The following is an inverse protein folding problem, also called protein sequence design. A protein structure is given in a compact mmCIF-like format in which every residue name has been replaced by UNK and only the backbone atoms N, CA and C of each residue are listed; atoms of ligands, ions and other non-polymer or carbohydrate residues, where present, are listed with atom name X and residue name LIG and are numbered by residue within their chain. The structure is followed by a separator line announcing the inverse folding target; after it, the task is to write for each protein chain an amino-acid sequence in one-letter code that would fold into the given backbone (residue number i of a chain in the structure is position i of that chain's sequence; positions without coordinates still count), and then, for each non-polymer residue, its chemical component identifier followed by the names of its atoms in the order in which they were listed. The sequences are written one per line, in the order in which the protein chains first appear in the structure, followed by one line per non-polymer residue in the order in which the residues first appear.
data_IF_345391607348
#
_entry.id   IF_345391607348
#
_cell.length_a   1.000
_cell.length_b   1.000
_cell.length_c   1.000
_cell.angle_alpha   90.00
_cell.angle_beta   90.00
_cell.angle_gamma   90.00
#
_symmetry.space_group_name_H-M   'P 1'
#
loop_
_entity.id
_entity.type
_entity.pdbx_description
1 polymer ?
#
# COMPACT_ATOMS: atom_id res chain seq x y z
N UNK A 1 -23.30 -31.91 21.72
CA UNK A 1 -24.02 -33.79 21.59
C UNK A 1 -23.25 -34.09 22.82
N UNK A 2 -21.59 -34.32 22.80
CA UNK A 2 -21.55 -35.54 23.75
C UNK A 2 -21.73 -34.93 25.81
N UNK A 3 -21.85 -33.91 25.76
CA UNK A 3 -22.44 -33.56 26.71
C UNK A 3 -23.53 -33.80 27.54
N UNK A 4 -24.48 -33.40 26.04
CA UNK A 4 -25.87 -33.99 26.40
C UNK A 4 -26.46 -35.27 26.60
N UNK A 5 -25.58 -36.37 25.70
CA UNK A 5 -25.64 -37.59 25.57
C UNK A 5 -24.82 -38.69 27.17
N UNK A 6 -23.88 -37.79 27.73
CA UNK A 6 -23.26 -38.19 29.29
C UNK A 6 -24.38 -38.02 30.15
N UNK A 7 -24.96 -36.66 29.94
CA UNK A 7 -26.62 -36.49 30.83
C UNK A 7 -27.71 -37.15 31.33
N UNK A 8 -27.77 -37.88 29.94
CA UNK A 8 -29.18 -38.65 29.81
C UNK A 8 -28.60 -40.03 30.16
N UNK A 9 -27.27 -40.41 29.71
CA UNK A 9 -26.92 -41.53 30.00
C UNK A 9 -26.83 -41.71 32.05
N UNK A 10 -26.44 -40.78 32.41
CA UNK A 10 -26.07 -40.13 34.07
C UNK A 10 -27.99 -40.31 34.71
N UNK A 11 -28.39 -39.55 33.75
CA UNK A 11 -30.32 -39.81 34.46
C UNK A 11 -31.15 -40.72 34.25
N UNK A 12 -30.67 -41.74 33.08
CA UNK A 12 -30.98 -43.38 33.24
C UNK A 12 -30.53 -44.58 33.93
N UNK A 13 -29.23 -44.04 34.10
CA UNK A 13 -28.81 -44.86 35.30
C UNK A 13 -29.64 -45.07 36.84
N UNK A 14 -29.73 -43.58 36.57
CA UNK A 14 -30.38 -42.60 38.33
C UNK A 14 -31.49 -43.47 38.50
N UNK A 15 -32.39 -43.73 36.98
CA UNK A 15 -33.35 -43.92 36.98
C UNK A 15 -33.80 -45.58 37.18
N UNK A 16 -33.11 -46.22 36.73
CA UNK A 16 -33.18 -47.38 36.96
C UNK A 16 -32.53 -48.28 38.36
N UNK A 17 -31.98 -47.51 38.99
CA UNK A 17 -31.32 -47.29 40.28
C UNK A 17 -32.55 -47.38 40.97
N UNK A 18 -33.33 -46.20 41.12
CA UNK A 18 -34.75 -46.12 42.21
C UNK A 18 -35.76 -46.53 41.44
N UNK A 19 -35.94 -47.38 40.57
CA UNK A 19 -37.37 -48.08 39.87
C UNK A 19 -36.87 -49.43 40.65
N UNK A 20 -35.87 -49.56 40.83
CA UNK A 20 -35.53 -51.36 41.53
C UNK A 20 -35.51 -51.18 43.52
N UNK A 21 -34.99 -49.73 43.36
CA UNK A 21 -35.34 -49.74 45.25
C UNK A 21 -36.61 -49.29 45.82
N UNK A 22 -37.47 -48.56 44.77
CA UNK A 22 -38.97 -48.15 45.49
C UNK A 22 -39.98 -49.13 45.63
N UNK A 23 -39.84 -50.21 45.10
CA UNK A 23 -40.49 -51.50 45.93
C UNK A 23 -40.44 -51.91 46.93
N UNK A 24 -38.79 -52.01 47.25
CA UNK A 24 -38.59 -52.04 48.63
C UNK A 24 -38.96 -51.04 49.55
N UNK A 25 -38.26 -49.98 49.49
CA UNK A 25 -38.84 -49.06 50.33
C UNK A 25 -40.50 -49.24 50.77
N UNK A 26 -41.19 -49.52 49.67
CA UNK A 26 -42.51 -49.39 49.43
C UNK A 26 -42.98 -50.75 50.29
N UNK A 27 -42.23 -51.77 50.14
CA UNK A 27 -42.86 -53.12 50.63
C UNK A 27 -41.84 -52.98 52.60
N UNK A 28 -41.46 -52.11 52.96
CA UNK A 28 -41.35 -52.00 54.07
C UNK A 28 -41.98 -51.08 54.75
N UNK A 29 -42.39 -50.11 53.85
CA UNK A 29 -43.39 -49.47 54.36
C UNK A 29 -44.71 -49.59 54.83
N UNK A 30 -44.79 -50.36 53.94
CA UNK A 30 -46.54 -51.75 54.10
C UNK A 30 -46.43 -52.51 55.49
N UNK A 31 -45.28 -53.14 55.48
CA UNK A 31 -45.09 -53.72 56.53
C UNK A 31 -44.86 -53.04 58.36
N UNK A 32 -44.37 -52.01 57.85
CA UNK A 32 -44.09 -50.81 59.43
C UNK A 32 -45.74 -50.50 59.77
N UNK A 33 -46.70 -50.01 58.40
CA UNK A 33 -47.78 -49.95 58.59
C UNK A 33 -48.69 -51.05 59.67
N UNK A 34 -48.88 -52.43 58.77
CA UNK A 34 -49.36 -53.75 59.08
C UNK A 34 -48.47 -53.46 60.95
N UNK A 35 -47.43 -53.83 61.14
CA UNK A 35 -46.87 -53.47 62.65
C UNK A 35 -48.13 -52.48 63.82
N UNK A 36 -47.80 -51.28 63.15
CA UNK A 36 -48.23 -50.66 63.49
C UNK A 36 -50.15 -50.51 64.04
N UNK A 37 -50.75 -51.46 62.93
CA UNK A 37 -52.03 -51.45 63.10
C UNK A 37 -52.66 -52.36 63.62
N UNK A 38 -51.66 -53.60 63.80
CA UNK A 38 -51.74 -54.93 65.07
C UNK A 38 -51.49 -54.23 66.01
N UNK A 39 -50.29 -53.75 66.34
CA UNK A 39 -50.26 -52.63 67.70
C UNK A 39 -51.31 -51.96 68.28
N UNK A 40 -52.25 -51.09 67.37
CA UNK A 40 -52.89 -50.67 67.72
C UNK A 40 -54.52 -51.00 67.88
N UNK A 41 -54.88 -52.37 67.36
CA UNK A 41 -56.11 -53.23 67.09
C UNK A 41 -55.78 -54.25 68.51
N UNK A 42 -54.35 -54.43 69.32
CA UNK A 42 -54.47 -55.23 70.34
C UNK A 42 -54.27 -54.44 71.80
N UNK A 43 -54.13 -53.14 71.65
CA UNK A 43 -53.56 -52.13 72.91
C UNK A 43 -55.18 -51.48 72.91
N UNK A 44 -56.16 -51.37 72.14
CA UNK A 44 -57.53 -50.29 71.89
C UNK A 44 -56.86 -48.88 71.96
N UNK A 45 -56.32 -48.67 70.57
CA UNK A 45 -56.11 -47.50 70.00
C UNK A 45 -55.86 -46.38 71.32
N UNK A 46 -54.71 -46.49 71.57
CA UNK A 46 -53.49 -45.68 72.56
C UNK A 46 -53.51 -44.47 71.81
N UNK A 47 -53.76 -42.99 71.86
CA UNK A 47 -52.99 -42.40 71.09
C UNK A 47 -51.91 -41.46 72.06
N UNK A 48 -51.15 -40.83 70.85
CA UNK A 48 -49.71 -39.96 71.49
C UNK A 48 -50.04 -39.09 72.48
N UNK A 49 -49.55 -38.77 73.10
CA UNK A 49 -49.68 -37.77 74.29
C UNK A 49 -48.69 -36.82 73.39
N UNK A 50 -49.63 -35.22 73.71
CA UNK A 50 -48.61 -34.42 72.97
C UNK A 50 -47.42 -34.28 73.13
N UNK A 51 -46.84 -34.38 74.38
CA UNK A 51 -45.33 -34.54 74.39
C UNK A 51 -44.57 -35.50 73.26
N UNK A 52 -44.89 -37.17 73.80
CA UNK A 52 -44.79 -37.62 72.61
C UNK A 52 -45.13 -37.20 71.49
N UNK A 53 -46.27 -36.74 70.90
CA UNK A 53 -46.70 -36.22 69.44
C UNK A 53 -44.83 -35.18 68.86
N UNK A 54 -44.92 -34.46 69.99
CA UNK A 54 -44.01 -33.34 69.45
C UNK A 54 -42.25 -34.18 69.73
N UNK A 55 -42.26 -34.42 70.29
CA UNK A 55 -40.92 -35.49 70.50
C UNK A 55 -40.57 -36.54 68.91
N UNK A 56 -41.98 -37.10 68.59
CA UNK A 56 -42.35 -37.96 66.80
C UNK A 56 -41.71 -37.15 66.13
N UNK A 57 -42.69 -36.10 65.89
CA UNK A 57 -42.36 -34.77 64.50
C UNK A 57 -41.16 -34.00 65.17
N UNK A 58 -40.19 -34.02 66.04
CA UNK A 58 -39.08 -33.63 65.96
C UNK A 58 -37.96 -34.79 65.66
N UNK A 59 -37.98 -36.18 65.79
CA UNK A 59 -37.61 -37.52 65.54
C UNK A 59 -37.43 -38.00 63.99
N UNK A 60 -38.72 -37.75 63.27
CA UNK A 60 -38.79 -37.85 62.04
C UNK A 60 -38.27 -36.35 60.86
N UNK A 61 -38.38 -35.78 61.73
CA UNK A 61 -37.83 -34.16 61.17
C UNK A 61 -36.16 -34.09 60.76
N UNK A 62 -35.55 -34.87 62.25
CA UNK A 62 -34.17 -35.03 62.06
C UNK A 62 -33.48 -36.15 61.62
N UNK A 63 -34.21 -37.60 61.44
CA UNK A 63 -34.14 -38.40 60.55
C UNK A 63 -34.24 -38.08 59.05
N UNK A 64 -34.77 -37.29 58.52
CA UNK A 64 -35.53 -36.76 57.40
C UNK A 64 -34.23 -35.76 56.85
N UNK A 65 -33.30 -35.02 57.38
CA UNK A 65 -32.67 -34.45 57.29
C UNK A 65 -31.43 -35.03 57.53
N UNK A 66 -31.00 -36.27 58.03
CA UNK A 66 -29.86 -36.71 58.03
C UNK A 66 -29.77 -37.96 57.12
N UNK A 67 -31.02 -38.15 56.40
CA UNK A 67 -31.45 -38.80 54.83
C UNK A 67 -31.07 -38.17 53.58
N UNK A 68 -31.33 -36.98 53.96
CA UNK A 68 -30.80 -35.84 52.92
C UNK A 68 -29.50 -35.48 52.65
N UNK A 69 -28.76 -35.57 54.06
CA UNK A 69 -27.54 -34.92 53.64
C UNK A 69 -26.86 -36.67 53.27
N UNK A 70 -27.41 -37.80 53.82
CA UNK A 70 -26.84 -38.84 53.55
C UNK A 70 -27.14 -38.82 51.51
N UNK A 71 -27.79 -38.42 51.23
CA UNK A 71 -27.90 -38.50 49.56
C UNK A 71 -26.91 -37.41 48.86
N UNK A 72 -26.92 -36.15 49.85
CA UNK A 72 -25.91 -35.19 49.57
C UNK A 72 -24.35 -35.35 50.16
N UNK A 73 -23.76 -36.63 50.27
CA UNK A 73 -22.80 -36.74 51.03
C UNK A 73 -22.93 -38.36 49.60
N UNK A 74 -23.44 -39.25 49.38
CA UNK A 74 -23.55 -39.38 47.65
C UNK A 74 -22.99 -39.34 46.62
N UNK A 75 -23.47 -37.62 46.74
CA UNK A 75 -23.30 -36.85 45.53
C UNK A 75 -21.54 -36.11 45.63
N UNK A 76 -22.12 -35.42 46.32
CA UNK A 76 -20.68 -35.00 47.29
C UNK A 76 -19.24 -35.51 47.03
N UNK A 77 -19.25 -36.90 47.19
CA UNK A 77 -18.45 -37.78 47.46
C UNK A 77 -17.58 -38.33 46.18
N UNK A 78 -18.34 -38.27 44.84
CA UNK A 78 -18.70 -38.18 43.80
C UNK A 78 -17.36 -36.61 43.24
N UNK A 79 -17.60 -35.93 43.52
CA UNK A 79 -17.01 -34.77 43.27
C UNK A 79 -15.76 -33.95 43.79
N UNK A 80 -15.86 -34.76 45.13
CA UNK A 80 -14.81 -33.86 46.35
C UNK A 80 -14.11 -34.90 47.08
N UNK A 81 -12.86 -34.88 47.63
CA UNK A 81 -12.34 -35.50 48.39
C UNK A 81 -12.57 -35.47 50.07
N UNK A 82 -12.55 -36.20 51.07
CA UNK A 82 -12.59 -36.01 52.28
C UNK A 82 -12.47 -34.88 52.91
N UNK A 83 -11.02 -34.46 52.43
CA UNK A 83 -10.68 -33.05 52.87
C UNK A 83 -11.04 -31.46 52.52
N UNK A 84 -11.93 -31.86 51.26
CA UNK A 84 -13.13 -30.93 50.93
C UNK A 84 -13.78 -30.09 51.91
N UNK A 85 -13.37 -28.37 52.18
CA UNK A 85 -14.44 -27.98 53.17
C UNK A 85 -15.66 -28.03 53.17
N UNK A 86 -16.20 -28.24 52.34
CA UNK A 86 -18.11 -28.36 51.74
C UNK A 86 -18.36 -29.63 52.03
N UNK A 87 -17.22 -30.80 52.29
CA UNK A 87 -17.38 -32.63 52.76
C UNK A 87 -17.39 -32.60 53.83
N UNK A 88 -16.13 -31.75 54.80
CA UNK A 88 -16.03 -31.26 56.26
C UNK A 88 -17.76 -30.59 56.57
N UNK A 89 -18.11 -30.09 56.42
CA UNK A 89 -19.05 -28.88 56.85
C UNK A 89 -20.29 -29.64 56.38
N UNK A 90 -20.36 -31.03 55.56
CA UNK A 90 -21.41 -31.78 55.72
C UNK A 90 -21.38 -33.06 56.81
N UNK A 91 -20.20 -32.86 57.21
CA UNK A 91 -19.85 -34.15 58.10
C UNK A 91 -20.25 -33.56 59.89
N UNK A 92 -20.69 -32.55 59.68
CA UNK A 92 -20.16 -31.52 61.00
C UNK A 92 -21.92 -31.42 61.30
N UNK A 93 -22.28 -31.17 60.23
CA UNK A 93 -23.79 -31.27 60.63
C UNK A 93 -24.47 -32.28 60.60
N UNK A 94 -24.02 -33.33 59.75
CA UNK A 94 -24.41 -34.63 60.40
C UNK A 94 -23.97 -35.18 61.58
N UNK A 95 -22.97 -34.63 61.74
CA UNK A 95 -22.85 -35.09 63.75
C UNK A 95 -23.67 -34.21 64.12
N UNK A 96 -23.98 -33.11 64.44
CA UNK A 96 -24.44 -32.48 65.28
C UNK A 96 -26.00 -33.00 65.52
N UNK A 97 -27.14 -33.26 63.58
CA UNK A 97 -27.70 -33.94 64.02
C UNK A 97 -28.00 -35.13 64.28
N UNK A 98 -26.84 -36.13 64.98
CA UNK A 98 -26.72 -37.34 64.82
C UNK A 98 -26.62 -37.27 66.49
N UNK A 99 -25.85 -36.29 67.35
CA UNK A 99 -26.29 -35.49 68.96
C UNK A 99 -27.41 -35.11 69.06
N UNK A 100 -28.24 -34.66 67.89
CA UNK A 100 -29.90 -34.10 68.53
C UNK A 100 -30.54 -35.42 68.66
N UNK A 101 -30.56 -36.42 68.12
CA UNK A 101 -31.26 -37.49 67.51
C UNK A 101 -30.83 -38.29 68.66
N UNK A 102 -29.96 -38.44 69.40
CA UNK A 102 -29.36 -39.56 70.61
C UNK A 102 -30.09 -38.89 71.86
N UNK A 103 -29.94 -37.38 71.76
CA UNK A 103 -30.72 -36.84 72.93
C UNK A 103 -32.00 -36.82 73.00
N UNK A 104 -32.92 -36.92 71.84
CA UNK A 104 -34.11 -37.04 71.80
C UNK A 104 -34.62 -38.57 72.02
N UNK A 105 -33.79 -39.93 71.68
CA UNK A 105 -33.95 -41.10 72.20
C UNK A 105 -33.63 -41.72 73.30
N UNK A 106 -32.71 -40.59 74.29
CA UNK A 106 -32.99 -41.06 75.77
C UNK A 106 -34.23 -40.48 76.20
N UNK A 107 -34.69 -39.07 75.60
CA UNK A 107 -36.33 -38.82 76.11
C UNK A 107 -37.31 -39.78 75.60
N UNK A 108 -37.14 -40.32 74.53
CA UNK A 108 -37.96 -41.48 74.16
C UNK A 108 -37.61 -42.87 75.57
N UNK A 109 -36.99 -43.30 76.04
CA UNK A 109 -36.25 -44.17 77.36
C UNK A 109 -37.03 -44.16 78.29
N UNK A 110 -37.10 -42.66 78.55
CA UNK A 110 -38.26 -42.51 79.77
C UNK A 110 -39.74 -42.30 79.99
N UNK A 111 -39.95 -42.39 78.65
CA UNK A 111 -41.22 -42.65 78.47
C UNK A 111 -41.68 -44.03 79.00
N UNK A 112 -43.09 -44.27 79.24
CA UNK A 112 -43.58 -45.63 79.61
C UNK A 112 -43.64 -46.75 78.14
N UNK A 113 -43.31 -48.23 78.37
CA UNK A 113 -43.54 -48.72 77.47
C UNK A 113 -44.04 -48.71 76.37
N UNK A 114 -45.31 -48.65 76.80
CA UNK A 114 -46.61 -48.59 75.60
C UNK A 114 -46.54 -47.42 74.71
N UNK A 115 -46.21 -46.24 75.27
CA UNK A 115 -46.03 -44.95 74.44
C UNK A 115 -44.57 -45.23 73.75
N UNK A 116 -43.43 -45.43 73.95
CA UNK A 116 -42.39 -46.20 73.43
C UNK A 116 -42.65 -47.03 72.50
N UNK A 117 -43.30 -47.86 72.56
CA UNK A 117 -43.28 -48.59 70.81
C UNK A 117 -44.22 -48.54 70.37
N UNK A 118 -45.35 -47.74 70.36
CA UNK A 118 -46.54 -47.03 69.73
C UNK A 118 -45.49 -45.94 69.14
N UNK A 119 -44.41 -44.63 69.16
CA UNK A 119 -43.82 -43.86 69.08
C UNK A 119 -42.72 -44.14 68.00
N UNK A 120 -42.17 -45.73 68.26
CA UNK A 120 -40.97 -45.96 67.58
C UNK A 120 -42.21 -46.91 66.33
N UNK A 121 -43.13 -47.54 66.47
CA UNK A 121 -43.60 -48.16 65.15
C UNK A 121 -44.56 -46.78 64.18
N UNK A 122 -44.85 -45.70 65.28
CA UNK A 122 -45.40 -44.38 63.90
C UNK A 122 -44.10 -43.70 63.43
N UNK A 123 -42.95 -43.81 64.05
CA UNK A 123 -41.58 -43.05 63.91
C UNK A 123 -41.65 -44.42 62.39
N UNK A 124 -41.74 -45.40 62.17
CA UNK A 124 -41.28 -45.98 61.54
C UNK A 124 -42.07 -46.44 59.94
N UNK A 125 -43.19 -45.73 60.31
CA UNK A 125 -44.26 -45.40 59.36
C UNK A 125 -43.96 -43.92 58.89
N UNK A 126 -43.56 -43.24 59.60
CA UNK A 126 -43.92 -41.49 59.01
C UNK A 126 -42.46 -41.26 58.41
N UNK A 127 -41.17 -42.10 58.76
CA UNK A 127 -40.22 -42.09 58.04
C UNK A 127 -39.76 -42.44 56.63
N UNK A 128 -40.72 -43.81 57.07
CA UNK A 128 -40.51 -44.73 55.01
C UNK A 128 -41.36 -43.77 54.53
N UNK A 129 -42.24 -43.58 54.94
CA UNK A 129 -43.56 -42.51 53.80
C UNK A 129 -42.97 -40.96 53.31
N UNK A 130 -41.96 -40.65 53.95
CA UNK A 130 -41.45 -39.39 53.92
C UNK A 130 -40.10 -39.44 53.12
N UNK A 131 -39.30 -40.77 52.78
CA UNK A 131 -38.58 -41.44 52.03
C UNK A 131 -39.30 -41.95 50.80
N UNK A 132 -40.20 -42.67 50.83
CA UNK A 132 -40.97 -42.76 49.82
C UNK A 132 -41.38 -41.66 48.79
N UNK A 133 -41.51 -41.11 49.31
CA UNK A 133 -42.40 -39.71 49.18
C UNK A 133 -41.05 -38.79 48.27
N UNK A 134 -39.73 -38.92 49.06
CA UNK A 134 -38.78 -38.21 48.39
C UNK A 134 -38.08 -38.72 46.90
N UNK A 135 -37.90 -40.21 47.21
CA UNK A 135 -37.97 -41.13 46.05
C UNK A 135 -37.88 -41.02 44.69
N UNK A 136 -39.54 -41.10 44.96
CA UNK A 136 -40.61 -41.03 43.66
C UNK A 136 -40.57 -39.11 43.52
N UNK A 137 -40.50 -38.42 44.50
CA UNK A 137 -40.06 -36.78 43.83
C UNK A 137 -39.22 -36.85 42.63
N UNK A 138 -38.12 -37.30 43.40
CA UNK A 138 -36.92 -37.63 42.66
C UNK A 138 -36.67 -38.28 41.17
N UNK A 139 -37.43 -39.38 41.21
CA UNK A 139 -38.13 -40.26 39.85
C UNK A 139 -38.56 -39.34 39.10
N UNK A 140 -39.97 -38.73 39.33
CA UNK A 140 -40.35 -37.84 38.35
C UNK A 140 -39.23 -36.84 37.81
N UNK A 141 -38.72 -36.05 38.44
CA UNK A 141 -37.49 -35.20 38.40
C UNK A 141 -36.81 -35.60 36.76
N UNK A 142 -36.05 -36.84 37.40
CA UNK A 142 -34.94 -37.43 36.62
C UNK A 142 -35.93 -37.81 35.06
N UNK A 143 -37.30 -38.30 35.34
CA UNK A 143 -37.93 -38.33 34.54
C UNK A 143 -37.82 -37.48 33.26
N UNK A 144 -38.49 -36.31 33.88
CA UNK A 144 -38.36 -34.85 33.41
C UNK A 144 -37.09 -34.78 32.72
N UNK A 145 -36.16 -34.82 33.09
CA UNK A 145 -34.36 -34.50 32.96
C UNK A 145 -34.10 -34.98 31.45
N UNK A 146 -34.21 -36.34 31.77
CA UNK A 146 -34.60 -37.48 30.24
C UNK A 146 -35.14 -37.34 29.57
N UNK A 147 -35.99 -36.46 29.47
CA UNK A 147 -36.65 -36.71 28.22
C UNK A 147 -36.76 -35.10 27.73
N UNK A 148 -36.16 -34.65 28.63
CA UNK A 148 -35.90 -32.98 27.93
C UNK A 148 -33.76 -32.76 27.50
N UNK A 149 -33.87 -33.55 27.96
CA UNK A 149 -32.55 -34.00 27.22
C UNK A 149 -32.15 -33.83 25.69
N UNK A 150 -33.64 -34.13 25.28
CA UNK A 150 -33.83 -34.12 23.49
C UNK A 150 -33.89 -32.46 23.47
N UNK A 151 -32.60 -32.18 22.95
CA UNK A 151 -32.45 -30.54 22.91
C UNK A 151 -32.91 -29.68 21.70
N UNK A 152 -33.64 -28.88 21.64
CA UNK A 152 -34.08 -28.19 20.62
C UNK A 152 -32.93 -27.22 20.58
N UNK A 153 -32.23 -27.36 19.61
CA UNK A 153 -30.60 -26.39 19.15
C UNK A 153 -31.45 -25.15 18.49
N UNK A 154 -31.62 -23.75 19.29
CA UNK A 154 -31.95 -22.81 18.35
C UNK A 154 -30.74 -22.25 18.42
N UNK A 155 -30.16 -21.75 17.09
CA UNK A 155 -29.00 -20.64 17.10
C UNK A 155 -29.95 -19.35 17.70
N UNK A 156 -29.44 -18.29 18.64
CA UNK A 156 -29.61 -16.90 18.59
C UNK A 156 -29.38 -16.44 18.12
N UNK A 157 -27.90 -16.34 18.02
CA UNK A 157 -27.27 -15.45 16.79
C UNK A 157 -26.13 -15.59 16.09
N UNK A 158 -26.53 -15.86 14.70
CA UNK A 158 -25.41 -16.88 14.03
C UNK A 158 -24.19 -15.24 13.58
N UNK A 159 -22.86 -15.85 13.37
CA UNK A 159 -22.02 -14.95 13.19
C UNK A 159 -21.94 -14.52 11.71
N UNK A 160 -22.15 -13.04 11.92
CA UNK A 160 -21.84 -12.33 10.45
C UNK A 160 -20.78 -11.82 10.34
N UNK A 161 -19.93 -12.40 9.11
CA UNK A 161 -18.69 -12.17 8.53
C UNK A 161 -18.71 -10.91 7.77
N UNK A 162 -18.03 -9.71 7.95
CA UNK A 162 -18.11 -8.56 7.27
C UNK A 162 -17.13 -8.90 5.79
N UNK A 163 -18.29 -9.08 4.96
CA UNK A 163 -17.71 -9.48 3.73
C UNK A 163 -17.21 -7.99 3.07
N UNK A 164 -16.85 -7.13 3.65
CA UNK A 164 -15.77 -5.99 2.99
C UNK A 164 -14.51 -5.92 4.01
N UNK A 165 -13.18 -5.59 3.65
CA UNK A 165 -12.35 -5.55 4.41
C UNK A 165 -12.34 -4.06 4.95
N UNK A 166 -12.20 -4.42 6.21
CA UNK A 166 -12.45 -2.90 6.62
C UNK A 166 -11.02 -1.94 6.63
N UNK A 167 -10.00 -2.75 6.11
CA UNK A 167 -8.73 -1.62 5.84
C UNK A 167 -7.74 -2.69 4.71
N UNK A 168 -7.09 -2.24 3.93
CA UNK A 168 -6.70 -0.76 3.94
C UNK A 168 -7.94 -0.38 2.82
N UNK A 169 -8.18 1.14 3.03
CA UNK A 169 -9.19 1.60 2.24
C UNK A 169 -8.31 2.15 1.15
N UNK A 170 -8.77 0.91 -0.29
CA UNK A 170 -7.65 1.61 -1.36
C UNK A 170 -8.16 2.56 -1.87
N UNK A 171 -9.47 2.90 -2.21
CA UNK A 171 -9.92 4.27 -2.99
C UNK A 171 -8.59 5.73 -1.94
N UNK A 172 -8.77 5.71 -1.17
CA UNK A 172 -8.00 6.83 -0.02
C UNK A 172 -6.46 6.56 -0.70
N UNK A 173 -6.18 5.49 -0.81
CA UNK A 173 -4.64 5.26 -0.72
C UNK A 173 -4.30 5.60 -2.42
N UNK A 174 -5.10 5.42 -2.93
CA UNK A 174 -5.15 5.62 -5.03
C UNK A 174 -4.71 7.22 -5.14
N UNK A 175 -6.13 7.79 -4.13
CA UNK A 175 -6.09 9.40 -4.19
C UNK A 175 -4.85 10.56 -3.71
N UNK A 176 -4.13 9.94 -2.69
CA UNK A 176 -3.21 10.27 -1.97
C UNK A 176 -2.35 10.10 -2.86
N UNK A 177 -1.55 9.12 -3.25
CA UNK A 177 -0.91 8.38 -4.51
C UNK A 177 -0.93 9.33 -5.37
N UNK A 178 -1.77 9.42 -6.29
CA UNK A 178 -1.78 10.25 -7.19
C UNK A 178 -1.63 11.94 -7.14
N UNK A 179 -2.22 12.29 -5.82
CA UNK A 179 -1.77 13.54 -5.86
C UNK A 179 -0.31 13.83 -4.99
N UNK A 180 0.09 13.17 -4.37
CA UNK A 180 1.50 13.01 -4.51
C UNK A 180 2.76 12.87 -5.30
N UNK A 181 2.03 12.60 -6.44
CA UNK A 181 2.67 11.59 -7.27
C UNK A 181 2.74 12.94 -8.95
N UNK A 182 1.46 13.82 -8.53
CA UNK A 182 1.13 14.67 -9.80
C UNK A 182 1.89 15.79 -8.66
N UNK A 183 1.99 16.28 -7.61
CA UNK A 183 3.16 17.09 -6.83
C UNK A 183 4.68 17.24 -7.07
N UNK A 184 4.93 15.97 -7.27
CA UNK A 184 6.14 15.18 -7.28
C UNK A 184 6.60 15.04 -8.93
N UNK A 185 5.76 15.40 -9.75
CA UNK A 185 6.05 15.58 -11.03
C UNK A 185 6.24 16.85 -11.66
N UNK A 186 5.34 17.66 -11.09
CA UNK A 186 5.33 19.35 -11.38
C UNK A 186 6.97 19.49 -10.58
N UNK A 187 6.90 19.46 -9.48
CA UNK A 187 8.46 19.62 -9.16
C UNK A 187 9.29 19.08 -9.80
N UNK A 188 9.68 17.87 -9.97
CA UNK A 188 10.82 17.13 -10.61
C UNK A 188 10.73 17.89 -11.93
N UNK A 189 10.09 18.59 -12.78
CA UNK A 189 9.47 19.06 -14.16
C UNK A 189 10.51 20.46 -13.59
N UNK A 190 9.86 21.22 -12.59
CA UNK A 190 10.53 22.51 -12.24
C UNK A 190 12.06 22.43 -12.15
N UNK A 191 12.30 21.34 -10.92
CA UNK A 191 13.35 21.67 -10.77
C UNK A 191 15.07 21.23 -12.65
N UNK A 192 14.21 20.17 -13.16
CA UNK A 192 14.73 19.89 -14.24
C UNK A 192 14.91 21.28 -15.25
N UNK A 193 13.78 22.14 -15.18
CA UNK A 193 14.20 23.31 -16.23
C UNK A 193 14.68 24.44 -15.88
N UNK A 194 15.12 24.62 -14.22
CA UNK A 194 15.98 25.22 -13.42
C UNK A 194 16.94 24.77 -13.36
N UNK A 195 17.71 23.54 -13.24
CA UNK A 195 18.78 23.07 -13.80
C UNK A 195 19.36 23.64 -15.24
N UNK A 196 18.44 23.27 -16.41
CA UNK A 196 19.35 23.57 -17.76
C UNK A 196 19.18 25.31 -17.38
N UNK A 197 20.47 25.12 -17.82
CA UNK A 197 21.23 26.51 -17.87
C UNK A 197 21.47 26.51 -19.34
N UNK A 198 20.96 27.35 -20.18
CA UNK A 198 20.99 28.03 -21.40
C UNK A 198 19.80 29.06 -22.21
N UNK A 199 20.27 29.24 -23.08
CA UNK A 199 19.30 30.60 -23.81
C UNK A 199 18.17 29.96 -24.28
N UNK A 200 16.83 30.50 -23.81
CA UNK A 200 15.96 30.13 -24.62
C UNK A 200 15.03 31.12 -25.43
N UNK A 201 15.30 32.37 -25.22
CA UNK A 201 14.57 33.49 -25.75
C UNK A 201 15.46 34.09 -26.14
N UNK A 202 15.24 34.72 -27.07
CA UNK A 202 15.82 36.38 -28.15
C UNK A 202 15.89 37.19 -26.78
N UNK A 203 14.93 37.46 -26.01
CA UNK A 203 14.47 38.51 -25.35
C UNK A 203 15.43 38.38 -24.28
N UNK A 204 16.56 37.39 -23.90
CA UNK A 204 17.30 37.19 -22.66
C UNK A 204 18.54 37.40 -23.06
N UNK A 205 19.09 38.01 -24.56
CA UNK A 205 20.30 38.40 -24.80
C UNK A 205 19.93 39.88 -25.71
N UNK A 206 18.55 40.33 -25.72
CA UNK A 206 18.59 41.78 -25.78
C UNK A 206 18.70 42.30 -24.48
N UNK A 207 18.13 42.08 -23.44
CA UNK A 207 18.39 42.27 -22.05
C UNK A 207 19.78 42.53 -21.44
N UNK A 208 20.69 41.71 -22.49
CA UNK A 208 22.28 41.48 -21.70
C UNK A 208 23.03 42.78 -23.25
N UNK A 209 21.96 43.78 -23.54
CA UNK A 209 22.45 44.69 -25.09
C UNK A 209 23.27 43.51 -26.23
N UNK A 210 22.95 42.68 -26.58
CA UNK A 210 23.27 41.79 -27.50
C UNK A 210 21.98 41.65 -28.41
N UNK A 211 22.16 42.93 -29.45
CA UNK A 211 21.25 42.39 -30.67
C UNK A 211 21.11 41.26 -31.44
N UNK A 212 19.80 41.23 -31.70
CA UNK A 212 19.45 39.81 -32.24
C UNK A 212 19.10 39.78 -33.60
N UNK A 213 19.96 39.79 -34.52
CA UNK A 213 19.43 39.99 -35.66
C UNK A 213 18.97 38.83 -36.78
N UNK A 214 18.90 37.77 -36.46
CA UNK A 214 17.78 36.83 -37.03
C UNK A 214 17.25 35.40 -35.43
N UNK A 215 16.64 34.73 -35.65
CA UNK A 215 16.18 33.71 -35.05
C UNK A 215 16.04 32.61 -36.34
N UNK A 216 16.83 31.58 -36.45
CA UNK A 216 16.67 30.79 -37.07
C UNK A 216 16.30 29.38 -36.66
N UNK A 217 15.35 28.80 -37.42
CA UNK A 217 14.45 27.79 -36.60
C UNK A 217 15.28 26.36 -36.88
N UNK A 218 15.02 25.14 -36.39
CA UNK A 218 15.67 24.02 -36.84
C UNK A 218 14.61 23.46 -38.25
N UNK A 219 15.79 23.02 -39.39
CA UNK A 219 14.97 22.11 -40.14
C UNK A 219 14.58 21.18 -40.01
N UNK A 220 14.22 20.90 -39.75
CA UNK A 220 13.20 19.43 -39.75
C UNK A 220 13.93 17.99 -40.91
N UNK A 221 13.76 18.71 -42.13
CA UNK A 221 14.66 17.85 -43.26
C UNK A 221 15.64 17.59 -43.43
N UNK A 222 16.58 18.94 -42.66
CA UNK A 222 17.94 18.92 -42.42
C UNK A 222 18.48 18.05 -41.19
N UNK A 223 17.84 18.29 -40.76
CA UNK A 223 18.30 17.18 -39.00
C UNK A 223 17.85 15.43 -39.43
N UNK A 224 16.78 15.43 -40.25
CA UNK A 224 16.38 13.93 -40.65
C UNK A 224 17.48 13.40 -41.91
N UNK A 225 17.88 14.26 -42.22
CA UNK A 225 18.65 13.59 -43.49
C UNK A 225 20.34 13.64 -43.17
N UNK A 226 21.36 14.70 -41.79
CA UNK A 226 21.63 14.53 -41.19
C UNK A 226 21.53 13.17 -40.10
N UNK A 227 20.71 12.56 -39.46
CA UNK A 227 20.17 11.59 -38.96
C UNK A 227 20.88 10.62 -39.84
N UNK A 228 20.10 10.46 -40.71
CA UNK A 228 19.90 9.08 -41.62
C UNK A 228 21.82 9.23 -41.93
N UNK A 229 22.13 10.14 -42.59
CA UNK A 229 23.72 10.28 -42.80
C UNK A 229 24.97 9.09 -42.03
N UNK A 230 24.43 9.72 -40.64
CA UNK A 230 25.06 9.28 -39.13
C UNK A 230 24.37 7.72 -39.16
N UNK A 231 23.09 7.52 -39.07
CA UNK A 231 22.81 5.99 -38.75
C UNK A 231 23.42 4.92 -40.15
N UNK A 232 23.77 5.18 -41.30
CA UNK A 232 23.68 4.81 -42.67
C UNK A 232 25.13 4.19 -42.66
N UNK A 233 26.30 5.16 -42.07
CA UNK A 233 27.42 5.34 -42.44
C UNK A 233 28.50 5.21 -43.86
N UNK A 234 27.32 4.92 -44.41
CA UNK A 234 27.92 5.67 -45.77
C UNK A 234 28.43 7.14 -46.48
N UNK A 235 29.04 7.48 -46.57
CA UNK A 235 29.49 8.55 -46.97
C UNK A 235 28.93 8.94 -48.22
N UNK A 236 27.50 8.92 -48.21
CA UNK A 236 26.98 9.63 -49.25
C UNK A 236 27.66 10.93 -50.43
N UNK A 237 28.09 10.62 -51.42
CA UNK A 237 29.13 11.24 -52.26
C UNK A 237 28.22 12.88 -52.49
N UNK A 238 26.63 12.77 -52.70
CA UNK A 238 25.65 14.24 -52.56
C UNK A 238 26.04 14.99 -51.47
N UNK A 239 26.46 15.83 -50.54
CA UNK A 239 26.49 16.62 -49.84
C UNK A 239 26.13 18.02 -50.79
N UNK A 240 25.92 17.63 -51.97
CA UNK A 240 25.53 19.03 -52.56
C UNK A 240 23.83 19.89 -52.04
N UNK A 241 23.26 17.98 -52.04
CA UNK A 241 22.02 18.14 -51.56
C UNK A 241 21.65 18.97 -50.34
N UNK A 242 23.03 19.13 -49.70
CA UNK A 242 22.66 19.66 -47.88
C UNK A 242 22.82 21.16 -47.85
N UNK A 243 22.98 22.11 -49.13
CA UNK A 243 22.60 23.54 -49.13
C UNK A 243 21.23 23.90 -49.06
N UNK A 244 20.25 23.74 -47.56
CA UNK A 244 19.16 24.24 -47.93
C UNK A 244 18.73 25.49 -48.98
N UNK A 245 19.30 26.30 -49.12
CA UNK A 245 19.13 27.82 -49.88
C UNK A 245 18.82 27.13 -51.58
N UNK A 246 19.75 25.99 -51.73
CA UNK A 246 19.19 25.58 -53.21
C UNK A 246 18.54 23.97 -53.18
N UNK A 247 18.32 23.11 -52.29
CA UNK A 247 17.50 21.91 -52.37
C UNK A 247 16.05 22.12 -51.82
N UNK A 248 15.67 23.48 -50.96
CA UNK A 248 14.52 22.98 -50.51
C UNK A 248 14.37 25.01 -50.13
N UNK A 249 14.04 25.62 -51.21
CA UNK A 249 13.67 27.50 -50.87
C UNK A 249 12.42 28.09 -50.21
N UNK A 250 11.86 26.65 -49.73
CA UNK A 250 10.01 27.40 -49.20
C UNK A 250 10.69 26.84 -47.65
N UNK A 251 11.80 26.20 -46.98
CA UNK A 251 11.91 25.94 -45.88
C UNK A 251 11.75 27.22 -44.86
N UNK A 252 11.70 27.18 -43.56
CA UNK A 252 11.42 28.16 -42.60
C UNK A 252 12.50 28.47 -42.27
N UNK A 253 13.58 27.84 -42.37
CA UNK A 253 15.10 28.32 -41.93
C UNK A 253 15.49 29.44 -42.77
N UNK A 254 15.13 28.62 -44.13
CA UNK A 254 15.69 29.73 -45.22
C UNK A 254 15.06 31.02 -45.49
N UNK A 255 13.79 31.28 -44.85
CA UNK A 255 12.98 32.52 -44.56
C UNK A 255 13.38 33.33 -43.82
N UNK A 256 14.16 32.67 -42.61
CA UNK A 256 14.45 33.12 -41.45
C UNK A 256 15.68 33.86 -42.15
N UNK A 257 16.42 33.31 -43.10
CA UNK A 257 17.89 33.96 -43.37
C UNK A 257 17.60 34.57 -45.01
N UNK A 258 16.42 34.44 -45.10
CA UNK A 258 16.37 36.31 -46.10
C UNK A 258 16.10 37.27 -45.19
N UNK A 259 15.09 37.05 -43.73
CA UNK A 259 14.84 37.98 -43.33
C UNK A 259 16.65 38.62 -42.48
N UNK A 260 17.55 37.72 -42.19
CA UNK A 260 18.72 37.94 -42.24
C UNK A 260 19.16 38.97 -42.93
N UNK A 261 19.75 38.62 -44.13
CA UNK A 261 19.58 39.16 -45.49
C UNK A 261 19.58 40.65 -45.04
N UNK A 262 17.72 40.83 -45.22
CA UNK A 262 17.25 42.04 -45.35
C UNK A 262 17.70 43.12 -44.39
N UNK A 263 17.79 42.54 -43.08
CA UNK A 263 18.35 42.81 -41.86
C UNK A 263 19.51 43.57 -42.17
N UNK A 264 20.77 42.29 -42.19
CA UNK A 264 21.70 42.82 -43.03
C UNK A 264 22.32 44.16 -43.87
N UNK A 265 21.68 44.12 -44.65
CA UNK A 265 21.85 44.67 -46.00
C UNK A 265 21.13 46.55 -45.47
N UNK A 266 20.31 46.62 -44.61
CA UNK A 266 20.55 48.11 -43.53
C UNK A 266 21.11 48.00 -42.55
N UNK A 267 21.99 47.07 -42.25
CA UNK A 267 22.96 47.12 -41.19
C UNK A 267 24.46 47.71 -41.82
N UNK A 268 24.65 47.31 -43.04
CA UNK A 268 25.82 47.21 -43.93
C UNK A 268 25.40 48.57 -44.95
N UNK A 269 24.60 49.58 -44.66
CA UNK A 269 24.17 50.84 -45.45
C UNK A 269 25.73 51.37 -44.55
N UNK A 270 25.04 51.77 -42.77
CA UNK A 270 26.14 52.61 -42.38
C UNK A 270 27.48 51.77 -41.87
N UNK A 271 28.18 51.11 -42.93
CA UNK A 271 29.33 50.56 -42.53
C UNK A 271 30.31 50.75 -43.62
N UNK A 272 31.67 50.56 -42.86
CA UNK A 272 32.96 51.55 -43.70
C UNK A 272 33.20 50.43 -44.81
N UNK A 273 32.74 48.86 -44.95
CA UNK A 273 33.29 47.64 -45.98
C UNK A 273 32.43 47.55 -45.99
N UNK A 274 32.21 46.44 -47.50
CA UNK A 274 31.20 45.11 -47.35
C UNK A 274 31.95 44.10 -47.07
N UNK A 275 32.33 43.69 -45.72
CA UNK A 275 33.05 42.78 -44.82
C UNK A 275 32.22 42.59 -43.71
N UNK A 276 31.64 41.02 -43.72
CA UNK A 276 31.21 40.43 -42.96
C UNK A 276 31.76 38.97 -42.55
N UNK A 277 31.92 39.46 -41.26
CA UNK A 277 32.74 38.30 -40.63
C UNK A 277 31.71 37.57 -39.63
N UNK A 278 31.35 36.14 -40.03
CA UNK A 278 30.53 35.22 -38.85
C UNK A 278 30.88 34.36 -38.02
N UNK A 279 30.98 34.45 -36.56
CA UNK A 279 31.71 33.85 -35.76
C UNK A 279 30.34 33.08 -35.08
N UNK A 280 31.11 32.70 -33.97
CA UNK A 280 30.12 32.19 -32.36
C UNK A 280 30.62 31.55 -31.41
N UNK A 281 30.21 31.65 -30.29
CA UNK A 281 30.90 31.04 -28.78
C UNK A 281 31.48 29.82 -28.68
N UNK A 282 30.84 28.73 -29.52
CA UNK A 282 30.97 27.27 -29.53
C UNK A 282 31.40 26.35 -30.68
N UNK A 283 31.84 25.05 -30.76
CA UNK A 283 31.81 24.22 -31.68
C UNK A 283 30.32 23.97 -32.25
N UNK A 284 30.18 23.80 -33.38
CA UNK A 284 28.97 23.01 -33.69
C UNK A 284 27.95 23.55 -33.58
N UNK A 285 27.34 25.01 -33.70
CA UNK A 285 26.52 25.97 -33.33
C UNK A 285 25.86 26.23 -35.18
N UNK A 286 26.18 25.76 -35.97
CA UNK A 286 25.41 26.09 -37.13
C UNK A 286 26.24 27.50 -38.07
N UNK A 287 27.87 27.93 -37.23
CA UNK A 287 28.04 29.10 -38.20
C UNK A 287 28.51 28.84 -39.75
N UNK A 288 29.08 27.73 -40.00
CA UNK A 288 29.23 27.10 -41.49
C UNK A 288 27.90 27.17 -42.38
N UNK A 289 26.62 26.85 -41.82
CA UNK A 289 25.80 26.77 -42.14
C UNK A 289 24.82 27.87 -42.43
N UNK A 290 24.83 29.36 -41.24
CA UNK A 290 24.21 30.10 -41.83
C UNK A 290 24.96 30.97 -42.22
N UNK A 291 26.16 30.91 -42.72
CA UNK A 291 27.28 31.53 -43.57
C UNK A 291 27.05 31.33 -45.11
N UNK A 292 27.20 30.05 -45.25
CA UNK A 292 26.76 29.31 -46.66
C UNK A 292 25.54 29.55 -47.38
N UNK A 293 24.54 29.08 -46.25
CA UNK A 293 22.64 29.72 -46.62
C UNK A 293 23.04 31.19 -46.80
N UNK A 294 23.20 32.06 -46.13
CA UNK A 294 23.29 33.32 -46.13
C UNK A 294 24.01 34.16 -47.69
N UNK A 295 25.23 33.46 -47.63
CA UNK A 295 25.83 33.88 -49.07
C UNK A 295 25.01 32.76 -50.40
N UNK A 296 24.76 32.13 -50.44
CA UNK A 296 23.22 31.87 -51.10
C UNK A 296 22.64 32.52 -51.54
N UNK A 297 21.67 32.99 -50.41
CA UNK A 297 20.37 33.64 -50.69
C UNK A 297 20.97 35.37 -50.98
N UNK A 298 21.96 35.64 -51.07
CA UNK A 298 22.84 37.08 -51.05
C UNK A 298 22.82 36.87 -52.79
N UNK A 299 23.53 35.89 -53.23
CA UNK A 299 24.05 35.59 -54.45
C UNK A 299 22.77 35.90 -55.41
N UNK A 300 21.63 34.66 -54.79
CA UNK A 300 20.44 34.51 -55.99
C UNK A 300 19.79 35.89 -55.86
N UNK A 301 19.98 36.92 -55.21
CA UNK A 301 19.40 38.08 -54.86
C UNK A 301 20.25 39.17 -56.38
N UNK A 302 21.03 38.23 -57.04
CA UNK A 302 22.15 39.08 -57.76
C UNK A 302 23.34 39.77 -57.77
N UNK A 303 23.57 39.46 -56.27
CA UNK A 303 24.82 40.39 -55.32
C UNK A 303 26.25 39.03 -55.70
N UNK A 304 27.11 39.82 -56.48
CA UNK A 304 28.68 39.28 -56.14
C UNK A 304 29.16 38.74 -54.76
N UNK A 305 29.21 37.94 -54.40
CA UNK A 305 29.65 37.16 -53.26
C UNK A 305 31.23 36.73 -53.53
N UNK A 306 31.48 36.47 -52.19
CA UNK A 306 32.91 35.84 -52.06
C UNK A 306 33.04 34.85 -50.52
N UNK A 307 32.97 34.15 -50.30
CA UNK A 307 32.85 33.76 -49.16
C UNK A 307 34.52 32.80 -48.85
N UNK A 308 35.13 33.32 -47.75
CA UNK A 308 36.58 32.97 -47.40
C UNK A 308 36.16 32.11 -45.98
N UNK A 309 36.06 30.48 -45.78
CA UNK A 309 36.15 29.81 -45.33
C UNK A 309 37.97 30.46 -44.26
N UNK A 310 38.11 30.84 -43.49
CA UNK A 310 38.89 31.48 -42.18
C UNK A 310 38.99 30.25 -41.19
N UNK A 311 38.11 29.07 -41.20
CA UNK A 311 38.43 27.94 -40.25
C UNK A 311 39.37 27.22 -40.40
N UNK A 312 40.51 27.44 -40.34
CA UNK A 312 41.66 26.40 -40.99
C UNK A 312 41.67 25.19 -40.27
N UNK A 313 40.91 25.00 -39.24
CA UNK A 313 41.19 24.20 -38.05
C UNK A 313 40.21 22.70 -38.50
N UNK A 314 38.77 23.17 -38.36
CA UNK A 314 37.87 22.46 -38.95
C UNK A 314 36.93 22.36 -39.70
N UNK A 315 37.53 23.62 -40.61
CA UNK A 315 36.58 24.01 -41.41
C UNK A 315 36.62 23.00 -42.98
N UNK A 316 34.76 23.24 -43.03
CA UNK A 316 33.79 21.99 -43.79
C UNK A 316 32.64 22.39 -44.97
N UNK A 317 33.80 23.97 -45.17
CA UNK A 317 32.65 24.47 -46.12
C UNK A 317 32.78 24.38 -47.43
N UNK A 318 34.18 23.81 -47.73
CA UNK A 318 34.37 23.34 -49.62
C UNK A 318 33.06 22.24 -49.42
N UNK A 319 32.78 21.47 -49.18
CA UNK A 319 31.81 19.76 -48.55
C UNK A 319 30.76 20.33 -49.00
N UNK A 320 29.94 21.51 -48.31
CA UNK A 320 28.58 21.79 -48.34
C UNK A 320 28.35 22.05 -49.75
N UNK A 321 29.50 23.27 -50.62
CA UNK A 321 29.60 23.61 -51.75
C UNK A 321 30.13 22.98 -52.70
N UNK A 322 30.13 21.91 -52.76
CA UNK A 322 30.86 20.70 -53.45
C UNK A 322 31.96 21.36 -54.32
N UNK A 323 32.81 22.00 -53.81
CA UNK A 323 33.78 22.62 -54.11
C UNK A 323 35.23 21.31 -53.98
N UNK A 324 36.21 21.28 -54.59
CA UNK A 324 37.85 20.46 -54.92
C UNK A 324 38.43 21.58 -53.91
N UNK A 325 39.41 20.82 -52.96
CA UNK A 325 39.98 21.15 -51.93
C UNK A 325 41.92 21.57 -53.25
N UNK A 326 42.13 22.42 -53.02
CA UNK A 326 43.38 22.77 -53.68
C UNK A 326 43.78 24.32 -53.13
N UNK A 327 44.17 25.56 -54.08
CA UNK A 327 45.04 26.28 -53.48
C UNK A 327 43.39 27.10 -52.73
N UNK A 328 44.03 27.44 -51.68
CA UNK A 328 43.01 28.17 -50.58
C UNK A 328 43.58 29.63 -49.56
N UNK A 329 43.24 29.62 -48.65
CA UNK A 329 43.53 31.02 -47.94
C UNK A 329 45.09 30.84 -46.59
N UNK A 330 44.85 29.70 -47.00
CA UNK A 330 46.53 29.48 -46.10
C UNK A 330 47.76 29.53 -46.89
N UNK A 331 47.19 29.19 -48.33
CA UNK A 331 48.28 30.07 -49.58
C UNK A 331 48.36 31.05 -49.75
N UNK A 332 47.25 32.08 -49.73
CA UNK A 332 47.43 32.67 -50.32
C UNK A 332 48.13 34.05 -48.85
N UNK A 333 47.77 33.61 -48.12
CA UNK A 333 48.99 34.45 -46.57
C UNK A 333 49.67 33.94 -46.64
N UNK A 334 50.45 32.81 -46.60
CA UNK A 334 52.08 32.17 -47.19
C UNK A 334 52.21 33.02 -47.97
N UNK A 335 51.91 33.46 -48.84
CA UNK A 335 52.28 33.90 -50.21
C UNK A 335 52.87 32.46 -51.22
N UNK A 336 51.97 31.88 -51.17
CA UNK A 336 52.17 30.93 -52.54
C UNK A 336 51.62 30.81 -53.05
N UNK A 337 50.46 31.75 -53.31
CA UNK A 337 49.32 31.51 -54.01
C UNK A 337 48.79 33.40 -54.50
N UNK A 338 48.45 33.65 -55.77
CA UNK A 338 47.98 34.96 -55.39
C UNK A 338 46.71 34.81 -55.23
N UNK A 339 45.70 35.92 -54.36
CA UNK A 339 44.14 36.16 -54.21
C UNK A 339 43.44 35.50 -55.53
N UNK A 340 43.57 36.07 -56.11
CA UNK A 340 42.92 35.50 -57.98
C UNK A 340 42.96 33.97 -57.95
N UNK A 341 44.02 33.17 -57.82
CA UNK A 341 44.26 31.70 -58.13
C UNK A 341 43.53 30.77 -56.80
N UNK A 342 43.21 31.48 -56.02
CA UNK A 342 42.89 31.31 -54.66
C UNK A 342 41.15 30.91 -54.93
N UNK A 343 40.55 32.11 -56.02
CA UNK A 343 39.09 32.05 -56.34
C UNK A 343 38.38 31.12 -56.84
N UNK A 344 37.60 30.07 -56.09
CA UNK A 344 37.10 29.44 -57.17
C UNK A 344 34.96 29.20 -56.85
N UNK A 345 35.01 29.12 -58.45
CA UNK A 345 33.85 29.51 -58.34
C UNK A 345 32.55 27.78 -58.13
N UNK A 346 31.46 28.51 -57.69
CA UNK A 346 30.25 27.62 -56.78
C UNK A 346 29.44 26.83 -58.15
N UNK A 347 29.04 26.00 -57.74
CA UNK A 347 27.65 25.83 -58.23
C UNK A 347 26.50 26.84 -58.31
N UNK A 348 26.59 27.69 -57.26
CA UNK A 348 25.32 29.30 -57.30
C UNK A 348 25.89 30.07 -57.93
N UNK A 349 25.11 30.26 -59.10
CA UNK A 349 25.23 31.60 -59.84
C UNK A 349 25.82 33.07 -58.56
N UNK A 350 26.79 33.58 -59.33
CA UNK A 350 27.56 34.98 -58.46
C UNK A 350 27.62 34.93 -57.01
N UNK A 351 28.60 33.42 -56.75
CA UNK A 351 28.68 33.04 -55.48
C UNK A 351 30.23 32.15 -55.87
N UNK A 352 31.52 33.02 -55.38
CA UNK A 352 32.80 32.20 -55.35
C UNK A 352 33.23 31.71 -53.99
N UNK A 353 34.07 31.42 -53.57
CA UNK A 353 34.62 30.36 -52.66
C UNK A 353 35.95 30.62 -52.61
N UNK A 354 36.84 30.56 -51.29
CA UNK A 354 38.28 30.50 -50.98
C UNK A 354 37.87 29.40 -49.99
N UNK A 355 38.62 28.45 -49.92
CA UNK A 355 38.72 27.05 -49.22
C UNK A 355 39.90 27.48 -47.94
N UNK A 356 39.58 26.55 -47.37
CA UNK A 356 41.28 26.67 -45.85
C UNK A 356 42.46 26.04 -46.56
N UNK A 357 42.42 25.03 -47.33
CA UNK A 357 43.49 23.82 -48.10
C UNK A 357 43.59 22.99 -47.00
N UNK A 358 44.15 21.52 -47.73
CA UNK A 358 44.13 20.34 -47.18
C UNK A 358 45.38 20.04 -46.65
N UNK A 359 46.57 20.89 -46.06
CA UNK A 359 47.71 20.60 -45.47
C UNK A 359 48.54 22.16 -44.76
N UNK A 360 48.01 22.26 -43.46
CA UNK A 360 48.04 23.05 -42.61
C UNK A 360 48.06 22.94 -41.10
N UNK A 361 49.80 23.01 -40.42
CA UNK A 361 50.02 23.20 -39.08
C UNK A 361 49.32 24.32 -38.64
N UNK A 362 48.40 24.53 -37.47
CA UNK A 362 47.97 25.87 -37.31
C UNK A 362 48.71 26.79 -35.91
N UNK A 363 50.25 27.41 -36.53
CA UNK A 363 50.64 27.93 -35.54
C UNK A 363 51.37 29.44 -36.17
N UNK A 364 51.06 29.42 -37.34
CA UNK A 364 52.25 31.10 -38.15
C UNK A 364 51.13 32.34 -38.40
N UNK A 365 50.19 32.39 -38.99
CA UNK A 365 49.31 33.36 -40.01
C UNK A 365 48.91 34.36 -39.74
N UNK A 366 48.49 34.86 -38.16
CA UNK A 366 47.47 35.70 -38.59
C UNK A 366 47.93 37.23 -37.96
N UNK A 367 49.67 37.81 -38.79
CA UNK A 367 49.72 39.08 -38.32
C UNK A 367 50.64 39.53 -39.94
N UNK A 368 49.22 39.16 -41.00
CA UNK A 368 49.16 40.02 -42.27
C UNK A 368 49.27 41.47 -42.20
N UNK A 369 49.96 41.85 -43.15
CA UNK A 369 51.03 43.57 -42.65
C UNK A 369 49.15 44.69 -42.75
N UNK A 370 49.31 45.59 -42.32
CA UNK A 370 48.29 46.73 -42.12
C UNK A 370 48.57 47.52 -42.86
N UNK A 371 47.29 48.05 -43.51
CA UNK A 371 47.21 48.72 -45.21
C UNK A 371 47.64 50.00 -45.20
N UNK A 372 48.80 50.12 -46.10
CA UNK A 372 49.72 51.64 -46.22
C UNK A 372 48.43 52.71 -46.02
N UNK A 373 48.98 53.66 -45.60
CA UNK A 373 48.71 54.87 -45.35
C UNK A 373 49.05 55.75 -46.05
N UNK A 374 48.13 56.15 -46.89
CA UNK A 374 48.04 57.17 -48.44
C UNK A 374 48.67 58.16 -47.69
N UNK A 375 49.88 58.59 -48.63
CA UNK A 375 50.46 59.92 -48.36
C UNK A 375 49.45 61.26 -48.74
N UNK A 376 49.37 61.87 -47.58
CA UNK A 376 49.43 63.46 -47.60
C UNK A 376 48.16 64.10 -48.18
N UNK A 377 47.24 64.72 -48.02
CA UNK A 377 47.03 65.79 -47.71
C UNK A 377 46.65 67.59 -46.44
N UNK A 378 47.63 68.07 -46.23
CA UNK A 378 47.73 69.34 -45.05
C UNK A 378 46.21 69.94 -45.74
N UNK A 379 45.75 70.32 -44.19
CA UNK A 379 45.02 71.60 -44.13
C UNK A 379 44.64 71.93 -43.15
N UNK A 380 44.56 73.02 -42.05
CA UNK A 380 44.62 73.78 -41.19
C UNK A 380 43.23 73.74 -40.11
N UNK A 381 43.78 73.42 -39.12
CA UNK A 381 43.32 74.16 -38.22
C UNK A 381 41.97 74.31 -37.96
N UNK A 382 40.86 74.31 -37.45
CA UNK A 382 40.20 75.39 -36.21
C UNK A 382 39.83 74.45 -35.31
#
# INVERSE_FOLDING_TARGET
MQNVERKSEEAAKSLDFLKDQLPEVRSFLDSAEDKLNRFRQANDSVDLSLEAKSVLDTVVGVEAQLNELTLKEAEISKLYTKEHPAYRALMEKRATLQQEKDKLNKRVSVMPKTQQVILRLTRDVQAAQEIYMQLLNKQQKLGITKASTVGNVRIVDPAVTQPRPVKPQKTIIVLIATLLGGLFSTGFVLLKTMLHRGIESPEQLEQLGINVYACIPLSELQHKSDRETMLSGKRSSNRSSTLLAVGNLSDLAIEAVRSLRTRLHFALLEAKNNVLMISGPSPSIGKTLVSINLAAVIAQAGRRILVVDADMRKGHAHSLLNCELGLGLSDVLSGQASPQQAIKQTSIENLSFISRQDSFEPIGVVDAQPPDRVPGMGGQRV
#
